data_IF_883680470330
#
_entry.id   IF_883680470330
#
_cell.length_a   1.000
_cell.length_b   1.000
_cell.length_c   1.000
_cell.angle_alpha   90.00
_cell.angle_beta   90.00
_cell.angle_gamma   90.00
#
_symmetry.space_group_name_H-M   'P 1'
#
loop_
_entity.id
_entity.type
_entity.pdbx_description
1 polymer ?
#
# COMPACT_ATOMS: atom_id res chain seq x y z
N UNK A 1 -45.28 46.19 -27.00
CA UNK A 1 -44.24 46.21 -28.23
C UNK A 1 -43.36 44.73 -27.89
N UNK A 2 -43.80 43.48 -28.44
CA UNK A 2 -42.84 43.42 -29.58
C UNK A 2 -40.97 42.42 -29.19
N UNK A 3 -41.06 41.40 -29.12
CA UNK A 3 -41.63 39.91 -30.05
C UNK A 3 -40.47 39.22 -29.39
N UNK A 4 -40.85 37.93 -29.24
CA UNK A 4 -40.55 36.46 -30.41
C UNK A 4 -39.12 36.09 -30.73
N UNK A 5 -38.87 34.85 -30.69
CA UNK A 5 -38.28 34.19 -31.68
C UNK A 5 -36.69 33.87 -31.54
N UNK A 6 -36.09 32.57 -31.98
CA UNK A 6 -36.36 31.56 -32.07
C UNK A 6 -34.79 30.59 -31.62
N UNK A 7 -35.21 29.42 -31.62
CA UNK A 7 -34.78 28.10 -32.32
C UNK A 7 -33.56 28.38 -33.03
N UNK A 8 -32.52 26.57 -33.27
CA UNK A 8 -32.01 26.58 -33.95
C UNK A 8 -31.78 24.87 -33.71
N UNK A 9 -32.17 23.78 -33.59
CA UNK A 9 -31.62 22.51 -33.65
C UNK A 9 -30.84 22.73 -34.92
N UNK A 10 -29.42 21.89 -34.22
CA UNK A 10 -28.74 21.16 -35.59
C UNK A 10 -28.27 19.74 -35.53
N UNK A 11 -29.60 18.70 -35.76
CA UNK A 11 -29.52 17.31 -36.48
C UNK A 11 -28.73 17.58 -37.43
N UNK A 12 -27.65 16.71 -37.30
CA UNK A 12 -26.52 16.69 -38.46
C UNK A 12 -25.99 15.15 -38.40
N UNK A 13 -26.58 14.72 -39.59
CA UNK A 13 -26.05 13.48 -40.03
C UNK A 13 -24.53 13.42 -40.82
N UNK A 14 -24.05 12.77 -40.12
CA UNK A 14 -22.88 12.54 -40.33
C UNK A 14 -22.64 10.83 -40.56
N UNK A 15 -23.73 9.97 -41.42
CA UNK A 15 -23.63 8.44 -41.63
C UNK A 15 -22.88 8.60 -43.11
N UNK A 16 -21.38 8.58 -43.08
CA UNK A 16 -20.29 7.64 -43.34
C UNK A 16 -20.31 6.37 -43.68
N UNK A 17 -20.35 6.04 -44.75
CA UNK A 17 -20.47 4.58 -45.18
C UNK A 17 -18.82 4.80 -45.65
N UNK A 18 -17.90 3.84 -44.63
CA UNK A 18 -16.70 3.31 -45.07
C UNK A 18 -17.11 1.77 -45.07
N UNK A 19 -17.61 1.67 -46.10
CA UNK A 19 -17.24 -0.13 -46.96
C UNK A 19 -15.98 -0.53 -47.65
N UNK A 20 -14.61 -0.43 -46.43
CA UNK A 20 -13.64 -0.73 -46.74
C UNK A 20 -13.70 -2.31 -47.51
N UNK A 21 -13.74 -2.51 -48.54
CA UNK A 21 -13.66 -4.01 -49.10
C UNK A 21 -12.86 -4.62 -48.46
N UNK A 22 -12.59 -5.40 -47.08
CA UNK A 22 -11.55 -6.04 -46.70
C UNK A 22 -11.57 -7.34 -47.32
N UNK A 23 -11.27 -7.61 -48.83
CA UNK A 23 -10.50 -8.68 -49.25
C UNK A 23 -9.55 -9.58 -48.30
N UNK A 24 -10.26 -10.31 -47.02
CA UNK A 24 -9.61 -10.55 -46.39
C UNK A 24 -8.68 -11.93 -46.75
N UNK A 25 -7.99 -11.93 -47.67
CA UNK A 25 -6.85 -13.09 -48.70
C UNK A 25 -6.42 -13.47 -46.90
N UNK A 26 -6.69 -14.67 -46.90
CA UNK A 26 -5.60 -15.29 -45.54
C UNK A 26 -4.00 -15.43 -46.26
N UNK A 27 -3.04 -14.88 -45.47
CA UNK A 27 -1.72 -14.45 -45.93
C UNK A 27 -1.20 -15.85 -45.75
N UNK A 28 -0.76 -16.27 -46.89
CA UNK A 28 -0.01 -17.67 -47.25
C UNK A 28 1.51 -17.64 -47.44
N UNK A 29 1.73 -16.48 -46.08
CA UNK A 29 3.44 -16.39 -46.35
C UNK A 29 4.12 -16.99 -45.13
N UNK A 30 5.12 -18.18 -45.17
CA UNK A 30 5.72 -18.03 -44.28
C UNK A 30 5.69 -17.20 -42.67
N UNK A 31 4.79 -17.46 -41.62
CA UNK A 31 4.74 -17.09 -40.75
C UNK A 31 5.98 -17.61 -39.73
N UNK A 32 7.70 -16.36 -40.20
CA UNK A 32 8.38 -16.06 -39.57
C UNK A 32 8.15 -15.20 -37.80
N UNK A 33 7.87 -16.05 -36.97
CA UNK A 33 8.00 -15.42 -36.02
C UNK A 33 9.09 -15.56 -35.21
N UNK A 34 10.23 -14.76 -35.66
CA UNK A 34 11.56 -14.63 -35.18
C UNK A 34 11.55 -13.70 -34.99
N UNK A 35 11.49 -12.56 -34.28
CA UNK A 35 12.24 -11.88 -33.40
C UNK A 35 12.43 -12.55 -31.93
N UNK A 36 13.69 -13.44 -31.95
CA UNK A 36 13.89 -13.87 -31.04
C UNK A 36 14.51 -12.96 -30.21
N UNK A 37 14.06 -12.31 -28.87
CA UNK A 37 14.55 -11.31 -28.31
C UNK A 37 15.51 -11.91 -27.75
N UNK A 38 16.74 -10.72 -28.04
CA UNK A 38 18.60 -11.52 -27.22
C UNK A 38 18.39 -11.49 -25.75
N UNK A 39 19.66 -11.80 -25.71
CA UNK A 39 20.18 -12.18 -24.12
C UNK A 39 20.49 -10.54 -23.61
N UNK A 40 20.95 -9.96 -25.01
CA UNK A 40 21.23 -7.93 -24.49
C UNK A 40 20.05 -7.81 -24.84
N UNK A 41 19.53 -7.06 -25.43
CA UNK A 41 18.18 -6.57 -25.38
C UNK A 41 17.25 -6.96 -23.91
N UNK A 42 17.32 -8.51 -23.84
CA UNK A 42 16.50 -8.78 -22.34
C UNK A 42 16.97 -7.79 -21.02
N UNK A 43 18.65 -8.10 -21.09
CA UNK A 43 19.26 -7.28 -20.50
C UNK A 43 18.64 -5.86 -20.40
N UNK A 44 18.68 -4.97 -21.28
CA UNK A 44 18.07 -3.44 -21.37
C UNK A 44 16.61 -3.41 -21.06
N UNK A 45 15.81 -4.52 -21.19
CA UNK A 45 14.41 -4.58 -20.89
C UNK A 45 14.57 -4.67 -18.99
N UNK A 46 15.49 -5.37 -18.48
CA UNK A 46 15.45 -5.72 -17.03
C UNK A 46 16.55 -4.21 -16.65
N UNK A 47 17.14 -3.72 -17.05
CA UNK A 47 17.77 -2.48 -16.28
C UNK A 47 16.45 -1.55 -16.31
N UNK A 48 15.57 -1.44 -17.59
CA UNK A 48 14.54 -0.51 -17.55
C UNK A 48 13.59 -0.59 -16.77
N UNK A 49 13.17 -1.86 -16.36
CA UNK A 49 12.59 -2.26 -15.70
C UNK A 49 12.59 -2.30 -14.31
N UNK A 50 13.49 -2.43 -13.96
CA UNK A 50 14.45 -2.03 -12.57
C UNK A 50 14.41 -0.55 -11.79
N UNK A 51 15.41 0.53 -13.12
CA UNK A 51 15.33 1.78 -13.00
C UNK A 51 13.42 2.34 -12.36
N UNK A 52 12.67 1.71 -13.22
CA UNK A 52 11.28 2.29 -13.10
C UNK A 52 10.91 1.80 -11.55
N UNK A 53 10.96 0.27 -10.83
CA UNK A 53 10.98 -0.24 -9.86
C UNK A 53 11.79 0.60 -8.76
N UNK A 54 12.64 1.14 -8.76
CA UNK A 54 13.29 1.84 -7.81
C UNK A 54 12.73 3.55 -7.72
N UNK A 55 12.50 3.71 -8.96
CA UNK A 55 11.54 5.12 -8.96
C UNK A 55 10.23 5.35 -8.68
N UNK A 56 9.49 4.15 -8.20
CA UNK A 56 8.12 4.05 -7.90
C UNK A 56 7.94 4.52 -6.53
N UNK A 57 6.33 5.32 -6.54
CA UNK A 57 5.79 5.54 -5.47
C UNK A 57 4.49 4.53 -5.52
N UNK A 58 3.91 4.68 -4.40
CA UNK A 58 2.85 4.03 -3.63
C UNK A 58 1.55 3.51 -5.29
N UNK A 59 1.28 4.56 -6.08
CA UNK A 59 0.24 4.48 -7.19
C UNK A 59 0.99 3.44 -8.16
N UNK A 60 2.11 3.16 -8.65
CA UNK A 60 2.89 2.31 -9.52
C UNK A 60 3.31 1.49 -8.99
N UNK A 61 4.05 1.41 -7.38
CA UNK A 61 4.64 0.20 -7.38
C UNK A 61 4.60 -1.50 -7.91
N UNK A 62 3.65 -1.40 -7.49
CA UNK A 62 2.79 -2.94 -7.71
C UNK A 62 3.41 -3.51 -9.14
N UNK A 63 3.08 -2.30 -9.97
CA UNK A 63 3.06 -2.36 -11.80
C UNK A 63 4.27 -2.39 -12.28
N UNK A 64 4.93 -1.62 -11.13
CA UNK A 64 6.60 -1.65 -11.69
C UNK A 64 7.29 -2.62 -11.47
N UNK A 65 6.94 -3.40 -10.25
CA UNK A 65 7.42 -4.21 -9.81
C UNK A 65 6.84 -5.86 -10.61
N UNK A 66 6.31 -5.98 -10.78
CA UNK A 66 5.60 -6.93 -11.52
C UNK A 66 6.45 -6.66 -13.04
N UNK A 67 6.37 -5.47 -13.93
CA UNK A 67 7.15 -5.37 -14.91
C UNK A 67 8.50 -5.68 -14.64
N UNK A 68 9.49 -5.65 -13.96
CA UNK A 68 10.26 -6.00 -13.28
C UNK A 68 10.80 -7.52 -13.12
N UNK A 69 9.74 -8.59 -12.78
CA UNK A 69 9.63 -9.60 -12.37
C UNK A 69 9.30 -10.26 -13.40
N UNK A 70 8.41 -9.62 -14.58
CA UNK A 70 8.47 -10.51 -16.26
C UNK A 70 9.75 -10.06 -16.60
N UNK A 71 10.50 -9.37 -16.55
CA UNK A 71 11.59 -8.97 -17.24
C UNK A 71 12.67 -9.67 -17.34
N UNK A 72 12.65 -9.93 -15.84
CA UNK A 72 13.61 -11.10 -15.33
C UNK A 72 13.21 -12.29 -15.93
N UNK A 73 11.91 -12.74 -15.48
CA UNK A 73 11.72 -14.28 -15.98
C UNK A 73 11.80 -14.23 -17.52
N UNK A 74 11.74 -13.14 -18.68
CA UNK A 74 12.08 -13.51 -19.72
C UNK A 74 13.84 -13.37 -20.02
N UNK A 75 14.29 -12.72 -19.21
CA UNK A 75 16.23 -12.90 -19.30
C UNK A 75 16.38 -14.02 -19.13
N UNK A 76 15.99 -14.45 -17.77
CA UNK A 76 16.21 -16.05 -17.54
C UNK A 76 15.60 -17.33 -18.80
N UNK A 77 14.58 -16.83 -19.74
CA UNK A 77 14.66 -17.51 -20.60
C UNK A 77 14.94 -17.74 -22.26
N UNK A 78 16.15 -16.75 -22.41
CA UNK A 78 17.26 -16.11 -23.43
C UNK A 78 18.34 -16.12 -22.90
N UNK A 79 18.96 -16.03 -21.66
CA UNK A 79 20.18 -15.71 -20.71
C UNK A 79 20.70 -17.04 -19.87
N UNK A 80 20.15 -18.33 -20.32
CA UNK A 80 20.48 -19.35 -19.27
C UNK A 80 21.74 -19.53 -18.60
N UNK A 81 22.99 -18.83 -18.87
CA UNK A 81 24.15 -18.65 -18.46
C UNK A 81 24.02 -17.72 -17.47
N UNK A 82 23.22 -16.90 -16.83
CA UNK A 82 22.85 -16.42 -15.43
C UNK A 82 21.90 -16.97 -14.83
N UNK A 83 21.47 -18.13 -14.81
CA UNK A 83 19.82 -18.36 -14.22
C UNK A 83 19.74 -18.58 -12.87
N UNK A 84 21.06 -19.05 -12.40
CA UNK A 84 20.96 -19.52 -10.63
C UNK A 84 21.09 -18.20 -10.29
N UNK A 85 21.41 -16.69 -10.87
CA UNK A 85 21.87 -15.38 -10.05
C UNK A 85 19.79 -14.67 -10.46
N UNK A 86 19.56 -15.11 -11.73
CA UNK A 86 18.24 -14.73 -11.77
C UNK A 86 17.27 -14.94 -10.75
N UNK A 87 17.10 -16.59 -10.99
CA UNK A 87 16.55 -17.08 -10.21
C UNK A 87 16.46 -16.98 -8.98
N UNK A 88 17.39 -16.51 -8.18
CA UNK A 88 16.89 -16.12 -6.95
C UNK A 88 16.62 -14.40 -6.82
N UNK A 89 16.88 -13.74 -7.80
CA UNK A 89 16.38 -12.08 -7.88
C UNK A 89 14.50 -12.53 -7.96
N UNK A 90 14.15 -13.59 -8.74
CA UNK A 90 12.91 -13.84 -9.02
C UNK A 90 12.01 -14.12 -8.00
N UNK A 91 12.80 -14.92 -6.91
CA UNK A 91 12.61 -15.50 -6.06
C UNK A 91 12.44 -14.77 -4.62
N UNK A 92 13.21 -13.85 -4.57
CA UNK A 92 13.00 -12.74 -3.51
C UNK A 92 11.72 -11.68 -4.19
N UNK A 93 11.72 -11.49 -5.74
CA UNK A 93 10.67 -11.29 -6.51
C UNK A 93 9.23 -11.86 -5.81
N UNK A 94 9.01 -13.47 -6.02
CA UNK A 94 8.22 -14.05 -5.62
C UNK A 94 6.99 -13.71 -4.55
N UNK A 95 7.64 -12.80 -3.51
CA UNK A 95 6.91 -12.36 -1.88
C UNK A 95 6.29 -10.91 -2.65
N UNK A 96 6.22 -10.17 -3.85
CA UNK A 96 5.71 -9.21 -4.04
C UNK A 96 4.37 -9.14 -4.56
N UNK A 97 3.17 -10.36 -4.50
CA UNK A 97 1.65 -9.94 -3.99
C UNK A 97 1.34 -9.63 -2.54
N UNK A 98 2.64 -9.69 -2.19
CA UNK A 98 2.44 -9.37 -0.59
C UNK A 98 3.78 -8.19 0.29
N UNK A 99 3.97 -7.39 -0.78
CA UNK A 99 5.17 -6.07 -0.65
C UNK A 99 4.80 -5.37 -0.19
N UNK A 100 5.10 -5.29 1.41
CA UNK A 100 4.79 -4.41 2.35
C UNK A 100 5.54 -3.37 1.94
N UNK A 101 4.46 -2.10 2.33
CA UNK A 101 5.55 -1.20 2.00
C UNK A 101 5.26 -0.10 2.94
N UNK A 102 6.62 0.65 3.88
CA UNK A 102 6.70 1.77 4.05
C UNK A 102 7.28 2.48 3.91
N UNK A 103 7.01 3.74 3.86
CA UNK A 103 7.52 4.94 3.21
C UNK A 103 7.39 6.42 4.35
N UNK A 104 8.38 7.10 4.36
CA UNK A 104 8.16 8.48 4.68
C UNK A 104 9.38 9.71 4.40
N UNK A 105 8.76 10.85 4.45
CA UNK A 105 9.98 12.28 3.63
C UNK A 105 10.23 12.71 5.05
N UNK A 106 11.53 12.90 5.07
CA UNK A 106 12.16 13.80 5.91
C UNK A 106 13.56 14.37 5.79
N UNK A 107 14.03 15.79 6.20
CA UNK A 107 15.05 16.42 5.65
C UNK A 107 15.78 16.14 4.21
N UNK A 108 14.63 16.33 3.23
CA UNK A 108 15.00 16.52 1.79
C UNK A 108 15.25 14.69 1.45
N UNK A 109 15.23 13.56 2.66
CA UNK A 109 15.13 12.54 2.19
C UNK A 109 14.23 11.47 2.35
N UNK A 110 14.05 10.30 1.54
CA UNK A 110 13.24 9.51 1.89
C UNK A 110 13.74 8.25 2.68
N UNK A 111 12.54 8.12 3.42
CA UNK A 111 13.31 6.77 4.16
C UNK A 111 12.11 5.85 3.96
N UNK A 112 12.76 4.52 3.68
CA UNK A 112 12.02 3.11 3.43
C UNK A 112 12.42 2.02 4.36
N UNK A 113 11.22 1.37 4.22
CA UNK A 113 11.39 0.71 5.42
C UNK A 113 12.22 -0.52 4.59
N UNK A 114 13.16 -1.42 5.09
CA UNK A 114 13.33 -2.96 4.55
C UNK A 114 11.99 -3.72 5.28
N UNK A 115 11.63 -3.70 6.26
CA UNK A 115 10.45 -4.76 6.89
C UNK A 115 9.47 -3.95 7.80
N UNK A 116 8.35 -4.27 7.29
CA UNK A 116 7.06 -3.68 8.52
C UNK A 116 6.02 -4.68 8.36
N UNK A 117 5.49 -4.26 9.69
CA UNK A 117 4.71 -5.05 10.60
C UNK A 117 3.53 -4.46 11.12
N UNK A 118 2.51 -4.99 11.44
CA UNK A 118 1.26 -4.20 12.60
C UNK A 118 0.43 -5.48 13.42
N UNK A 119 0.22 -4.87 14.63
CA UNK A 119 -0.27 -6.11 15.81
C UNK A 119 -1.50 -5.41 15.84
N UNK A 120 -2.67 -5.73 16.39
CA UNK A 120 -3.77 -4.79 17.09
C UNK A 120 -3.91 -6.42 18.09
N UNK A 121 -3.52 -5.71 19.77
CA UNK A 121 -3.48 -6.51 20.78
C UNK A 121 -3.74 -5.02 21.68
N UNK A 122 -4.60 -5.51 22.78
CA UNK A 122 -4.80 -4.85 24.38
C UNK A 122 -5.33 -3.69 23.56
N UNK A 123 -6.67 -3.43 22.47
CA UNK A 123 -7.02 -2.04 22.21
C UNK A 123 -6.06 -1.43 21.62
N UNK A 124 -5.01 -1.45 21.46
CA UNK A 124 -4.31 -0.98 20.58
C UNK A 124 -3.87 -1.39 18.91
N UNK A 125 -3.87 -0.60 18.16
CA UNK A 125 -3.21 -0.81 16.93
C UNK A 125 -1.45 -0.30 16.83
N UNK A 126 -0.56 -1.11 16.76
CA UNK A 126 0.72 -0.91 16.48
C UNK A 126 1.43 -1.50 15.38
N UNK A 127 1.80 -0.14 14.06
CA UNK A 127 2.13 -0.24 13.14
C UNK A 127 3.95 0.20 13.13
N UNK A 128 4.86 -1.36 12.85
CA UNK A 128 6.40 -0.62 12.72
C UNK A 128 6.69 -0.83 11.54
N UNK A 129 7.63 0.00 10.95
CA UNK A 129 8.69 -0.33 10.07
C UNK A 129 9.93 0.17 10.28
N UNK A 130 10.98 -0.55 9.70
CA UNK A 130 12.35 -0.88 10.01
C UNK A 130 13.58 -1.16 8.94
N UNK A 131 14.46 -0.07 8.80
CA UNK A 131 15.64 -0.32 8.19
C UNK A 131 16.91 -0.57 9.33
N UNK A 132 17.65 -1.28 9.18
CA UNK A 132 18.94 -1.48 9.99
C UNK A 132 18.21 -1.24 11.32
N UNK A 133 18.82 -0.35 12.07
CA UNK A 133 18.83 0.22 13.18
C UNK A 133 18.46 1.83 13.66
N UNK A 134 17.41 2.28 12.63
CA UNK A 134 16.36 2.66 12.42
C UNK A 134 14.78 2.44 12.26
N UNK A 135 13.91 2.61 13.25
CA UNK A 135 12.72 2.18 13.44
C UNK A 135 11.18 3.69 13.55
N UNK A 136 10.63 3.13 13.13
CA UNK A 136 9.45 4.24 13.17
C UNK A 136 8.37 3.09 13.91
N UNK A 137 7.77 3.72 14.50
CA UNK A 137 6.80 2.82 15.50
C UNK A 137 5.11 4.27 15.37
N UNK A 138 4.22 3.68 14.91
CA UNK A 138 2.82 4.19 15.21
C UNK A 138 1.88 3.31 16.17
N UNK A 139 1.57 4.29 17.30
CA UNK A 139 0.36 3.44 18.25
C UNK A 139 -0.74 4.03 17.99
N UNK A 140 -2.06 3.25 17.65
CA UNK A 140 -3.13 4.17 17.71
C UNK A 140 -3.99 3.05 18.50
N UNK A 141 -4.74 3.93 19.52
CA UNK A 141 -5.57 3.09 20.52
C UNK A 141 -6.87 3.19 19.99
N UNK A 142 -7.35 2.99 18.85
CA UNK A 142 -7.84 2.19 17.98
C UNK A 142 -7.87 1.47 17.38
N UNK A 143 -8.22 0.58 16.61
CA UNK A 143 -8.54 -0.98 16.23
C UNK A 143 -8.91 -0.78 14.54
N UNK A 144 -9.63 0.35 14.46
CA UNK A 144 -10.27 0.46 13.50
C UNK A 144 -9.95 0.92 12.32
N UNK A 145 -10.86 1.81 10.78
CA UNK A 145 -10.14 2.16 9.62
C UNK A 145 -10.34 3.63 10.64
N UNK A 146 -9.99 4.48 10.11
CA UNK A 146 -10.21 6.22 10.16
C UNK A 146 -9.19 6.78 10.09
N UNK A 147 -9.11 8.39 10.44
CA UNK A 147 -8.30 8.94 10.39
C UNK A 147 -8.09 9.57 12.30
N UNK A 148 -6.79 9.47 12.98
CA UNK A 148 -6.52 9.60 14.33
C UNK A 148 -5.34 10.74 14.25
N UNK A 149 -5.53 11.65 15.47
CA UNK A 149 -4.90 13.20 16.10
C UNK A 149 -4.11 12.70 16.76
N UNK A 150 -2.64 13.22 16.34
CA UNK A 150 -1.45 12.77 17.01
C UNK A 150 -1.29 13.33 17.83
N UNK A 151 -0.85 13.12 19.26
CA UNK A 151 -0.13 14.07 20.15
C UNK A 151 -1.34 14.66 21.14
N UNK A 152 -2.74 14.41 20.96
CA UNK A 152 -3.71 14.77 21.89
C UNK A 152 -4.17 13.74 22.47
N UNK A 153 -4.38 14.32 23.94
CA UNK A 153 -5.05 13.05 25.12
C UNK A 153 -6.55 13.45 24.74
N UNK A 154 -7.46 11.79 24.66
CA UNK A 154 -8.57 11.49 24.16
C UNK A 154 -9.39 11.96 25.98
N UNK A 155 -10.97 11.20 25.35
CA UNK A 155 -11.41 10.99 26.90
C UNK A 155 -11.18 10.43 27.65
N UNK A 156 -10.50 9.44 27.33
CA UNK A 156 -9.87 8.18 28.21
C UNK A 156 -8.93 8.00 28.62
N UNK A 157 -8.42 9.42 28.18
CA UNK A 157 -6.49 9.54 28.90
C UNK A 157 -6.00 8.97 27.79
N UNK A 158 -5.69 8.17 26.72
CA UNK A 158 -4.84 7.67 25.97
C UNK A 158 -4.28 8.93 24.70
N UNK A 159 -2.97 8.48 23.79
CA UNK A 159 -2.97 9.53 22.90
C UNK A 159 -2.12 8.48 21.72
N UNK A 160 -2.31 8.94 20.69
CA UNK A 160 -2.01 8.40 19.67
C UNK A 160 -0.77 8.99 19.09
N UNK A 161 0.41 7.92 18.99
CA UNK A 161 1.35 8.74 18.96
C UNK A 161 2.55 7.93 17.52
N UNK A 162 3.47 8.54 16.73
CA UNK A 162 4.47 8.48 16.17
C UNK A 162 5.57 8.54 16.75
N UNK A 163 6.49 7.46 16.57
CA UNK A 163 8.40 7.54 17.35
C UNK A 163 8.75 7.45 15.80
N UNK A 164 10.05 8.07 15.93
CA UNK A 164 10.93 7.58 14.87
C UNK A 164 12.30 7.34 15.84
N UNK A 165 13.30 6.76 15.58
CA UNK A 165 14.17 6.14 16.37
C UNK A 165 15.38 6.20 15.38
N UNK A 166 16.67 7.15 15.32
CA UNK A 166 17.22 7.19 14.54
C UNK A 166 18.58 5.86 14.81
N UNK A 167 18.46 5.60 15.90
CA UNK A 167 19.27 4.91 16.20
C UNK A 167 18.74 3.96 17.59
N UNK A 168 18.07 2.66 17.27
CA UNK A 168 17.03 1.85 18.45
C UNK A 168 18.21 1.01 19.27
N UNK A 169 19.21 1.61 19.64
CA UNK A 169 20.45 1.48 20.55
C UNK A 169 21.02 2.55 21.08
N UNK A 170 20.16 3.80 20.64
CA UNK A 170 20.35 5.34 21.65
C UNK A 170 19.00 5.53 21.99
N UNK A 171 19.29 6.78 22.85
CA UNK A 171 18.15 7.22 23.55
C UNK A 171 16.99 8.30 22.71
N UNK A 172 17.82 8.46 21.50
CA UNK A 172 17.27 9.54 20.83
C UNK A 172 16.31 8.97 19.97
N UNK A 173 15.03 9.50 20.14
CA UNK A 173 13.61 9.65 19.16
C UNK A 173 13.09 10.99 18.89
N UNK A 174 12.21 10.80 17.93
CA UNK A 174 11.47 12.25 17.37
C UNK A 174 10.07 11.40 17.33
N UNK A 175 9.76 11.95 18.37
CA UNK A 175 8.00 11.73 19.13
C UNK A 175 6.21 12.57 18.50
N UNK A 176 6.05 12.73 18.37
CA UNK A 176 4.72 13.29 17.95
C UNK A 176 3.98 13.36 19.20
N UNK A 177 4.88 13.79 20.23
CA UNK A 177 3.85 14.18 21.67
C UNK A 177 4.42 15.55 22.47
N UNK A 178 4.16 16.85 22.87
CA UNK A 178 4.35 17.64 23.28
C UNK A 178 4.35 17.51 24.96
N UNK A 179 3.15 17.85 24.95
CA UNK A 179 2.14 17.93 26.89
C UNK A 179 1.11 17.38 26.77
N UNK A 180 0.74 16.66 25.28
CA UNK A 180 -0.75 16.13 25.04
C UNK A 180 -1.73 16.79 25.24
N UNK A 181 -1.85 18.46 24.61
CA UNK A 181 -2.38 19.05 24.21
C UNK A 181 -2.72 19.25 22.69
N UNK A 182 -1.53 19.73 22.05
CA UNK A 182 -1.84 20.12 20.95
C UNK A 182 -1.77 18.96 19.73
N UNK A 183 -2.01 19.27 18.39
CA UNK A 183 -2.10 18.51 17.22
C UNK A 183 -0.88 18.31 17.21
N UNK A 184 -0.52 17.23 16.89
CA UNK A 184 1.11 16.79 16.21
C UNK A 184 1.27 16.88 14.80
N UNK A 185 -0.27 16.14 14.20
CA UNK A 185 0.05 15.70 12.65
C UNK A 185 -0.97 14.67 12.72
N UNK A 186 -1.48 13.53 12.10
CA UNK A 186 -2.30 12.37 11.46
C UNK A 186 -1.76 11.34 11.02
N UNK A 187 -2.83 10.29 11.34
CA UNK A 187 -2.67 8.74 11.13
C UNK A 187 -3.89 8.29 9.83
N UNK A 188 -4.26 8.18 8.99
CA UNK A 188 -5.42 7.66 8.18
C UNK A 188 -5.11 6.05 8.28
N UNK A 189 -5.87 5.26 8.63
CA UNK A 189 -6.24 3.89 8.63
C UNK A 189 -6.65 3.77 7.27
N UNK A 190 -6.53 3.51 5.87
CA UNK A 190 -7.75 3.63 4.90
C UNK A 190 -7.95 1.89 4.63
N UNK A 191 -7.75 0.95 5.30
CA UNK A 191 -7.87 -0.81 4.44
C UNK A 191 -7.16 -1.09 5.88
N UNK A 192 -8.44 -2.29 6.84
CA UNK A 192 -7.66 -3.28 7.27
C UNK A 192 -8.13 -4.85 6.97
N UNK A 193 -7.30 -5.49 5.91
CA UNK A 193 -8.02 -6.43 5.19
C UNK A 193 -8.35 -7.66 6.72
N UNK A 194 -9.30 -8.19 7.08
CA UNK A 194 -8.86 -9.17 7.89
C UNK A 194 -8.64 -10.56 7.65
N UNK A 195 -9.63 -10.56 5.74
CA UNK A 195 -9.15 -11.73 5.35
C UNK A 195 -7.99 -12.44 5.12
N UNK A 196 -7.09 -10.70 4.50
CA UNK A 196 -5.61 -11.36 4.22
C UNK A 196 -4.61 -11.31 4.83
N UNK A 197 -5.20 -10.78 6.18
CA UNK A 197 -4.18 -10.06 7.47
C UNK A 197 -3.54 -8.99 7.29
N UNK A 198 -3.73 -7.90 6.53
CA UNK A 198 -3.04 -6.92 6.31
C UNK A 198 -3.59 -5.21 6.48
N UNK A 199 -2.65 -4.30 6.40
CA UNK A 199 -3.33 -2.96 7.01
C UNK A 199 -2.90 -1.80 5.85
N UNK A 200 -3.22 -0.91 5.80
CA UNK A 200 -2.78 0.08 4.70
C UNK A 200 -3.19 1.78 5.30
N UNK A 201 -2.43 2.69 4.98
CA UNK A 201 -2.63 4.28 4.87
C UNK A 201 -1.92 4.83 4.53
N UNK A 202 -1.92 5.98 5.21
CA UNK A 202 -1.33 7.22 5.57
C UNK A 202 -0.96 8.18 6.82
N UNK A 203 0.47 8.56 6.67
CA UNK A 203 0.48 9.49 8.49
C UNK A 203 1.55 10.57 7.23
N UNK A 204 1.52 12.03 8.57
CA UNK A 204 2.09 12.80 8.26
C UNK A 204 2.19 13.61 9.39
N UNK A 205 3.60 13.90 10.76
CA UNK A 205 3.75 14.30 11.70
C UNK A 205 5.05 15.25 12.07
N UNK A 206 4.82 16.45 13.21
CA UNK A 206 5.81 16.66 13.77
C UNK A 206 6.66 16.27 14.88
N UNK A 207 7.59 15.47 14.69
CA UNK A 207 8.53 15.09 15.80
C UNK A 207 8.95 15.87 16.32
N UNK A 208 8.97 15.53 17.86
CA UNK A 208 10.00 16.74 19.12
C UNK A 208 11.08 15.65 19.40
N UNK A 209 12.16 16.25 19.98
CA UNK A 209 13.44 16.13 20.27
C UNK A 209 14.31 17.15 21.01
N UNK A 210 14.32 17.27 22.08
CA UNK A 210 14.94 18.10 22.61
C UNK A 210 14.48 19.76 22.77
N UNK A 211 13.21 19.69 22.44
CA UNK A 211 12.75 21.27 22.10
C UNK A 211 13.01 21.43 20.57
N UNK A 212 13.74 20.57 19.97
CA UNK A 212 13.50 20.88 18.57
C UNK A 212 12.67 20.06 17.86
N UNK A 213 11.99 20.69 16.44
CA UNK A 213 11.38 20.23 15.69
C UNK A 213 11.23 19.35 14.36
N UNK A 214 11.20 18.62 14.09
CA UNK A 214 10.90 18.10 12.52
C UNK A 214 9.77 17.36 12.02
N UNK A 215 9.47 17.83 10.85
CA UNK A 215 8.56 17.67 10.52
C UNK A 215 9.11 15.75 8.93
N UNK A 216 7.90 15.57 9.49
CA UNK A 216 7.54 13.99 9.00
C UNK A 216 6.47 13.85 7.40
N UNK A 217 6.97 13.64 6.29
CA UNK A 217 5.59 14.04 5.50
C UNK A 217 5.75 13.26 4.44
N UNK A 218 4.47 12.86 3.63
CA UNK A 218 4.62 11.75 2.68
C UNK A 218 4.50 10.40 3.45
N UNK A 219 4.09 10.18 4.73
CA UNK A 219 3.93 9.28 5.38
C UNK A 219 3.20 8.02 4.51
N UNK A 220 3.60 6.66 3.78
CA UNK A 220 2.36 6.08 3.35
C UNK A 220 3.12 4.61 3.83
N UNK A 221 2.23 3.45 4.56
CA UNK A 221 2.09 2.28 4.62
C UNK A 221 0.68 1.28 3.27
N UNK A 222 1.53 0.78 3.05
CA UNK A 222 0.30 -0.61 1.99
C UNK A 222 1.12 -1.74 2.48
N UNK A 223 -0.24 -2.74 2.53
CA UNK A 223 -0.16 -4.06 2.76
C UNK A 223 0.72 -4.76 4.01
N UNK A 224 0.80 -4.34 4.96
CA UNK A 224 1.34 -4.07 6.29
C UNK A 224 1.06 -5.63 6.96
N UNK A 225 1.73 -6.51 6.83
CA UNK A 225 1.25 -7.73 7.29
C UNK A 225 0.90 -7.77 8.68
N UNK A 226 -0.31 -8.03 9.50
CA UNK A 226 -1.25 -7.73 10.51
C UNK A 226 -1.09 -9.26 11.45
N UNK A 227 -1.14 -8.66 12.37
CA UNK A 227 -1.12 -10.09 13.77
C UNK A 227 -2.20 -9.34 14.75
N UNK A 228 -3.14 -9.99 15.10
CA UNK A 228 -4.07 -9.87 15.81
C UNK A 228 -3.95 -10.62 17.49
N UNK A 229 -3.31 -10.21 18.54
CA UNK A 229 -3.97 -11.32 19.81
C UNK A 229 -5.50 -12.13 19.77
N UNK A 230 -5.38 -13.04 20.02
CA UNK A 230 -6.25 -14.21 20.25
C UNK A 230 -7.41 -13.68 21.36
N UNK A 231 -7.72 -12.75 20.57
CA UNK A 231 -9.33 -12.84 21.27
C UNK A 231 -10.18 -13.38 20.32
N UNK A 232 -10.85 -14.29 20.91
CA UNK A 232 -11.75 -15.11 20.34
C UNK A 232 -12.13 -14.90 19.16
N UNK A 233 -12.10 -14.45 17.92
CA UNK A 233 -12.91 -13.88 16.96
C UNK A 233 -13.56 -14.79 16.13
N UNK A 234 -14.87 -15.70 15.56
CA UNK A 234 -15.16 -16.01 14.71
C UNK A 234 -16.10 -15.51 13.59
N UNK A 235 -16.07 -15.97 12.53
CA UNK A 235 -16.61 -15.45 11.33
C UNK A 235 -17.60 -16.10 11.21
N UNK A 236 -18.81 -15.58 11.36
CA UNK A 236 -20.34 -16.29 10.43
C UNK A 236 -20.83 -15.95 9.33
N UNK A 237 -20.46 -16.66 8.59
CA UNK A 237 -20.83 -16.47 6.82
C UNK A 237 -19.87 -15.08 6.48
N UNK A 238 -18.42 -15.05 7.04
CA UNK A 238 -17.62 -14.17 6.20
C UNK A 238 -18.06 -12.81 7.15
N UNK A 239 -18.83 -12.81 8.05
CA UNK A 239 -18.49 -11.81 9.24
C UNK A 239 -18.21 -11.70 10.64
N UNK A 240 -17.58 -11.11 11.24
CA UNK A 240 -16.92 -11.07 12.77
C UNK A 240 -18.23 -11.41 13.59
N UNK A 241 -18.49 -12.35 14.30
CA UNK A 241 -18.91 -12.28 15.27
C UNK A 241 -18.71 -11.53 16.47
N UNK A 242 -19.26 -10.00 16.71
CA UNK A 242 -19.68 -9.52 17.72
C UNK A 242 -20.41 -10.11 18.98
N UNK A 243 -20.41 -10.66 19.92
CA UNK A 243 -20.58 -11.00 21.06
C UNK A 243 -21.43 -10.08 21.61
N UNK A 244 -22.73 -8.94 21.21
CA UNK A 244 -23.56 -8.97 21.35
C UNK A 244 -25.17 -9.22 21.52
N UNK A 245 -25.22 -10.52 21.00
CA UNK A 245 -26.05 -11.46 20.35
C UNK A 245 -26.92 -12.73 21.36
N UNK A 246 -26.22 -12.59 22.56
CA UNK A 246 -26.81 -13.45 23.70
C UNK A 246 -27.65 -13.13 24.34
N UNK A 247 -29.18 -13.13 23.48
CA UNK A 247 -30.21 -13.22 24.47
C UNK A 247 -30.22 -14.52 24.92
N UNK A 248 -29.74 -14.46 26.71
CA UNK A 248 -30.30 -15.39 26.98
C UNK A 248 -31.53 -16.20 26.77
N UNK A 249 -31.59 -17.49 26.43
CA UNK A 249 -32.75 -18.23 26.50
C UNK A 249 -33.53 -18.65 27.60
N UNK A 250 -34.40 -17.83 28.43
CA UNK A 250 -35.11 -17.95 29.21
C UNK A 250 -35.79 -19.11 29.15
N UNK A 251 -35.81 -20.53 29.46
CA UNK A 251 -36.16 -21.72 29.45
C UNK A 251 -37.79 -21.42 29.83
N UNK A 252 -38.99 -20.75 29.38
CA UNK A 252 -40.19 -20.57 30.56
C UNK A 252 -40.87 -21.80 30.55
N UNK A 253 -40.40 -22.55 30.60
CA UNK A 253 -41.29 -24.10 30.84
C UNK A 253 -40.54 -25.15 31.97
N UNK A 254 -40.69 -24.73 33.07
CA UNK A 254 -40.05 -24.74 34.65
C UNK A 254 -41.62 -24.26 35.34
N UNK A 255 -42.84 -25.29 35.24
CA UNK A 255 -44.12 -25.61 36.35
C UNK A 255 -43.83 -27.10 36.31
#
# INVERSE_FOLDING_TARGET
MRAFNNSILYFGYILIALCYSCENEPYDGPLTFDTQLSCSDASDLVDTALNNFLDSDSSNFTDNCLAYKVALEEQLLVCPESSDEISELINDLNNYEFSSFFQVDFDNDTYFSLSAEAHIGNGQLTITGRRDNEDFQIILHQTTEGTYQLGLVDSGGDINTVSYFPDVTSNESWVSLNDGNEIMGEVTVSEINYSNLSISGTFSFTGINNNETKAFTNGIFINIPLTKDNEFFVLVDGVEFEETQFIPYVNEQAE
#
